data_IF_669944657134
#
_entry.id   IF_669944657134
#
_cell.length_a   1.000
_cell.length_b   1.000
_cell.length_c   1.000
_cell.angle_alpha   90.00
_cell.angle_beta   90.00
_cell.angle_gamma   90.00
#
_symmetry.space_group_name_H-M   'P 1'
#
loop_
_entity.id
_entity.type
_entity.pdbx_description
1 polymer ?
#
# COMPACT_ATOMS: atom_id res chain seq x y z
N UNK A 1 16.54 9.95 -25.67
CA UNK A 1 16.32 9.13 -24.69
C UNK A 1 15.17 9.64 -23.52
N UNK A 2 14.27 8.35 -23.72
CA UNK A 2 13.40 9.31 -23.01
C UNK A 2 13.23 8.91 -21.61
N UNK A 3 12.95 9.89 -20.45
CA UNK A 3 12.98 10.33 -19.23
C UNK A 3 12.19 9.27 -18.12
N UNK A 4 12.73 8.11 -17.76
CA UNK A 4 11.71 7.39 -17.00
C UNK A 4 11.06 7.79 -15.93
N UNK A 5 11.53 9.13 -15.39
CA UNK A 5 10.48 9.62 -14.25
C UNK A 5 9.55 11.31 -14.70
N UNK A 6 9.60 10.85 -16.07
CA UNK A 6 8.49 11.79 -16.46
C UNK A 6 7.18 11.58 -15.89
N UNK A 7 6.71 10.61 -15.91
CA UNK A 7 5.31 9.91 -14.98
C UNK A 7 5.56 10.24 -13.56
N UNK A 8 6.20 10.45 -12.61
CA UNK A 8 6.07 10.46 -11.57
C UNK A 8 6.00 12.29 -11.12
N UNK A 9 4.58 12.23 -11.83
CA UNK A 9 4.24 13.05 -11.05
C UNK A 9 3.23 13.36 -9.29
N UNK A 10 3.29 14.15 -8.42
CA UNK A 10 2.34 14.21 -7.60
C UNK A 10 0.81 14.20 -8.01
N UNK A 11 0.40 13.87 -7.38
CA UNK A 11 -1.08 13.66 -7.10
C UNK A 11 -1.83 15.24 -7.10
N UNK A 12 -2.60 14.96 -7.93
CA UNK A 12 -3.06 16.77 -7.33
C UNK A 12 -4.26 17.09 -6.09
N UNK A 13 -4.31 17.56 -5.31
CA UNK A 13 -5.45 18.03 -4.62
C UNK A 13 -6.70 17.03 -5.08
N UNK A 14 -7.16 18.17 -6.42
CA UNK A 14 -8.42 17.61 -6.80
C UNK A 14 -8.44 16.23 -7.13
N UNK A 15 -7.64 15.69 -8.14
CA UNK A 15 -7.35 13.97 -8.39
C UNK A 15 -7.39 13.35 -7.11
N UNK A 16 -6.89 13.58 -5.86
CA UNK A 16 -6.89 12.63 -4.57
C UNK A 16 -8.37 12.98 -4.07
N UNK A 17 -9.12 13.84 -3.85
CA UNK A 17 -10.51 14.40 -3.86
C UNK A 17 -11.41 13.06 -4.40
N UNK A 18 -10.88 12.72 -5.81
CA UNK A 18 -11.94 12.07 -6.25
C UNK A 18 -11.37 10.64 -5.91
N UNK A 19 -10.70 10.35 -5.29
CA UNK A 19 -10.60 8.52 -4.74
C UNK A 19 -11.68 8.57 -3.40
N UNK A 20 -12.51 7.56 -3.91
CA UNK A 20 -13.48 6.96 -2.68
C UNK A 20 -12.74 6.11 -1.72
N UNK A 21 -12.18 6.71 -0.43
CA UNK A 21 -11.69 6.01 0.59
C UNK A 21 -12.35 4.48 0.83
N UNK A 22 -11.41 3.76 0.86
CA UNK A 22 -11.76 2.36 0.61
C UNK A 22 -10.94 1.82 1.86
N UNK A 23 -11.62 1.18 2.81
CA UNK A 23 -11.17 0.19 3.92
C UNK A 23 -10.03 -0.70 3.33
N UNK A 24 -8.94 -0.70 3.08
CA UNK A 24 -7.98 -1.31 2.63
C UNK A 24 -6.74 -1.92 3.67
N UNK A 25 -7.06 -3.65 3.24
CA UNK A 25 -6.32 -3.78 4.54
C UNK A 25 -5.09 -5.02 3.80
N UNK A 26 -3.70 -4.72 4.22
CA UNK A 26 -2.61 -5.05 3.78
C UNK A 26 -2.50 -6.37 4.96
N UNK A 27 -2.11 -7.44 4.09
CA UNK A 27 -1.42 -9.13 5.36
C UNK A 27 -0.39 -9.68 4.68
N UNK A 28 0.76 -9.41 5.59
CA UNK A 28 2.11 -10.56 4.71
C UNK A 28 2.08 -11.48 5.55
N UNK A 29 2.98 -12.13 4.56
CA UNK A 29 2.84 -13.52 5.14
C UNK A 29 3.28 -14.45 3.83
N UNK A 30 3.90 -16.13 4.03
CA UNK A 30 4.45 -16.56 2.95
C UNK A 30 3.04 -17.94 2.82
N UNK A 31 3.24 -17.55 1.47
CA UNK A 31 1.45 -18.78 0.69
C UNK A 31 0.74 -17.84 1.48
N UNK A 32 0.43 -16.83 1.34
CA UNK A 32 -1.01 -16.43 1.72
C UNK A 32 -2.16 -16.04 0.46
N UNK A 33 -1.81 -16.29 -0.63
CA UNK A 33 -2.52 -16.67 -2.28
C UNK A 33 -2.73 -17.48 -1.80
N UNK A 34 -2.48 -18.85 -1.87
CA UNK A 34 -3.32 -20.34 -1.57
C UNK A 34 -4.40 -20.56 0.15
N UNK A 35 -3.83 -19.94 0.91
CA UNK A 35 -4.56 -20.02 2.00
C UNK A 35 -5.97 -18.87 2.01
N UNK A 36 -5.53 -17.63 0.56
CA UNK A 36 -6.88 -16.69 0.45
C UNK A 36 -7.77 -17.56 -0.46
N UNK A 37 -7.16 -18.19 -1.31
CA UNK A 37 -8.10 -18.90 -2.93
C UNK A 37 -9.13 -20.41 -1.83
N UNK A 38 -8.55 -20.73 -0.90
CA UNK A 38 -8.83 -22.00 0.27
C UNK A 38 -10.43 -21.26 0.72
N UNK A 39 -9.90 -19.94 1.31
CA UNK A 39 -11.26 -19.36 2.40
C UNK A 39 -12.27 -18.27 1.34
N UNK A 40 -11.87 -18.37 0.08
CA UNK A 40 -12.72 -16.69 -0.27
C UNK A 40 -14.17 -16.98 -0.60
N UNK A 41 -14.34 -18.04 -0.33
CA UNK A 41 -15.70 -18.69 -0.82
C UNK A 41 -16.72 -18.43 0.35
N UNK A 42 -16.03 -18.60 1.90
CA UNK A 42 -16.61 -18.53 3.47
C UNK A 42 -17.09 -17.22 3.10
N UNK A 43 -16.53 -16.04 2.50
CA UNK A 43 -17.01 -14.34 2.68
C UNK A 43 -17.83 -13.86 1.92
N UNK A 44 -18.14 -15.16 0.76
CA UNK A 44 -19.06 -14.43 -0.69
C UNK A 44 -17.62 -13.82 -1.42
N UNK A 45 -16.66 -13.90 -0.64
CA UNK A 45 -15.50 -13.20 -1.72
C UNK A 45 -15.54 -13.04 -3.42
N UNK A 46 -14.89 -12.57 -4.38
CA UNK A 46 -14.18 -12.27 -5.57
C UNK A 46 -13.14 -11.55 -5.78
N UNK A 47 -12.44 -13.02 -5.96
CA UNK A 47 -11.14 -12.41 -6.28
C UNK A 47 -10.97 -11.50 -7.79
N UNK A 48 -10.70 -10.58 -7.68
CA UNK A 48 -10.66 -9.64 -8.60
C UNK A 48 -9.38 -9.77 -9.66
N UNK A 49 -8.43 -9.57 -9.06
CA UNK A 49 -6.77 -9.56 -9.69
C UNK A 49 -5.85 -10.35 -8.91
N UNK A 50 -5.03 -11.49 -9.11
CA UNK A 50 -4.04 -12.06 -8.95
C UNK A 50 -2.79 -11.69 -9.60
N UNK A 51 -2.16 -10.55 -8.79
CA UNK A 51 -0.80 -10.38 -10.28
C UNK A 51 0.60 -10.78 -9.45
N UNK A 52 1.83 -11.20 -9.76
CA UNK A 52 2.83 -11.66 -9.23
C UNK A 52 3.41 -10.18 -9.18
N UNK A 53 3.31 -9.34 -7.58
CA UNK A 53 4.01 -7.77 -7.19
C UNK A 53 5.23 -8.13 -7.58
N UNK A 54 5.78 -6.80 -8.09
CA UNK A 54 7.61 -6.50 -7.94
C UNK A 54 7.91 -6.26 -6.59
N UNK A 55 9.24 -6.74 -6.65
CA UNK A 55 10.09 -6.88 -5.32
C UNK A 55 9.95 -5.24 -4.67
N UNK A 56 8.85 -5.44 -3.62
CA UNK A 56 9.30 -4.06 -3.00
C UNK A 56 10.19 -4.15 -1.54
N UNK A 57 11.29 -3.09 -1.34
CA UNK A 57 11.72 -3.15 -0.39
C UNK A 57 11.34 -2.10 0.53
N UNK A 58 11.02 -2.29 1.74
CA UNK A 58 10.80 -1.40 2.92
C UNK A 58 11.46 -1.07 3.76
N UNK A 59 11.34 0.27 4.20
CA UNK A 59 12.64 0.76 5.17
C UNK A 59 12.35 0.79 6.77
N UNK A 60 12.60 0.05 7.06
CA UNK A 60 12.33 0.04 8.73
C UNK A 60 13.47 1.07 9.29
N UNK A 61 12.84 2.27 10.28
CA UNK A 61 13.95 2.56 10.96
C UNK A 61 13.55 2.47 12.56
N UNK A 62 14.95 2.30 13.23
CA UNK A 62 14.84 2.18 14.94
C UNK A 62 14.57 3.07 15.73
N UNK A 63 14.92 4.20 14.82
CA UNK A 63 14.79 5.70 15.30
C UNK A 63 13.03 6.16 15.65
N UNK A 64 12.39 5.95 14.59
CA UNK A 64 11.00 5.99 14.40
C UNK A 64 10.20 5.10 13.61
N UNK A 65 8.58 5.50 13.82
CA UNK A 65 7.46 4.64 13.17
C UNK A 65 6.91 5.74 12.79
N UNK A 66 7.20 6.64 12.09
CA UNK A 66 6.44 8.16 11.81
C UNK A 66 5.97 8.03 10.08
N UNK A 67 6.68 7.25 9.79
CA UNK A 67 6.55 7.37 8.37
C UNK A 67 6.65 5.64 7.88
N UNK A 68 5.89 5.25 7.03
CA UNK A 68 6.22 4.06 6.25
C UNK A 68 6.43 4.47 4.91
N UNK A 69 7.69 3.65 4.83
CA UNK A 69 8.82 3.99 3.41
C UNK A 69 8.98 2.64 2.48
N UNK A 70 8.50 2.82 1.39
CA UNK A 70 8.90 1.82 0.65
C UNK A 70 9.50 2.22 -1.02
N UNK A 71 9.68 1.21 -1.57
CA UNK A 71 10.65 1.47 -2.55
C UNK A 71 9.60 0.43 -3.71
N UNK A 72 9.05 0.58 -4.82
CA UNK A 72 8.96 -0.34 -5.83
C UNK A 72 9.06 0.15 -7.27
N UNK A 73 9.61 -0.59 -8.02
CA UNK A 73 9.69 -0.27 -9.25
C UNK A 73 10.21 1.38 -9.85
N UNK A 74 11.46 1.71 -9.36
CA UNK A 74 12.12 2.99 -8.89
C UNK A 74 11.23 4.14 -8.60
N UNK A 75 10.38 3.94 -8.01
CA UNK A 75 8.85 4.64 -7.53
C UNK A 75 9.43 4.61 -6.12
N UNK A 76 9.41 5.80 -5.24
CA UNK A 76 9.58 5.98 -3.93
C UNK A 76 7.82 6.12 -3.13
N UNK A 77 7.51 5.58 -2.40
CA UNK A 77 5.87 5.65 -1.40
C UNK A 77 6.53 6.08 -0.19
N UNK A 78 6.20 6.99 0.09
CA UNK A 78 6.04 7.73 1.77
C UNK A 78 4.80 7.68 2.05
N UNK A 79 4.57 7.18 3.36
CA UNK A 79 3.20 7.60 3.54
C UNK A 79 3.33 8.50 5.18
N UNK A 80 3.01 9.13 5.90
CA UNK A 80 3.27 9.54 7.50
C UNK A 80 2.13 9.06 8.16
N UNK A 81 2.51 8.40 8.90
CA UNK A 81 1.33 8.19 10.37
C UNK A 81 0.84 9.40 10.55
N UNK A 82 -0.51 9.09 10.60
CA UNK A 82 -1.54 10.36 10.76
C UNK A 82 -2.76 10.17 12.31
N UNK A 83 -2.30 8.49 12.76
CA UNK A 83 -3.12 8.31 13.80
C UNK A 83 -3.12 7.12 13.77
N UNK A 84 -4.05 6.42 15.26
CA UNK A 84 -4.00 4.73 15.87
C UNK A 84 -5.28 4.57 15.87
N UNK A 85 -6.34 3.22 15.20
CA UNK A 85 -7.76 3.10 15.80
C UNK A 85 -7.43 2.43 17.23
N UNK A 86 -8.34 2.31 18.12
CA UNK A 86 -8.45 1.82 19.25
C UNK A 86 -7.78 0.96 19.70
N UNK A 87 -7.90 -0.25 18.19
CA UNK A 87 -7.70 -1.66 18.09
C UNK A 87 -6.26 -1.78 18.31
N UNK A 88 -5.16 -0.60 18.11
CA UNK A 88 -3.94 -0.65 17.77
C UNK A 88 -3.43 -0.95 16.31
N UNK A 89 -4.66 -0.33 15.66
CA UNK A 89 -4.22 -0.09 14.27
C UNK A 89 -3.60 1.19 13.84
N UNK A 90 -2.27 1.12 13.05
CA UNK A 90 -1.63 2.46 12.51
C UNK A 90 -2.63 2.88 11.10
N UNK A 91 -3.12 4.34 10.98
CA UNK A 91 -3.10 4.82 9.94
C UNK A 91 -2.43 5.75 9.38
N UNK A 92 -1.73 5.48 8.03
CA UNK A 92 -0.97 6.20 7.20
C UNK A 92 -1.41 7.18 6.42
N UNK A 93 -1.15 7.87 5.89
CA UNK A 93 -1.44 8.87 4.84
C UNK A 93 -0.30 9.49 3.66
N UNK A 94 -0.42 8.88 2.15
CA UNK A 94 0.78 9.44 1.45
C UNK A 94 0.93 10.65 1.61
N UNK A 95 2.64 10.97 1.44
CA UNK A 95 2.85 12.37 1.70
C UNK A 95 3.61 12.79 -0.08
N UNK A 96 2.53 13.23 -0.75
CA UNK A 96 2.87 13.38 -2.10
C UNK A 96 1.56 14.59 -2.61
#
# INVERSE_FOLDING_TARGET
MADPFAKNTATSSEDAARIIPRAEFRVFGHGVIDLVKGNIWNGKTVLFQARRMPAETYFLSTLTNEANVKVRDGLLDIKTKVGETPEGYEIFQPRG
#
